data_IF_833959964836
#
_entry.id   IF_833959964836
#
_cell.length_a   1.000
_cell.length_b   1.000
_cell.length_c   1.000
_cell.angle_alpha   90.00
_cell.angle_beta   90.00
_cell.angle_gamma   90.00
#
_symmetry.space_group_name_H-M   'P 1'
#
loop_
_entity.id
_entity.type
_entity.pdbx_description
1 polymer ?
#
# COMPACT_ATOMS: atom_id res chain seq x y z
N UNK A 1 2.69 34.24 -25.14
CA UNK A 1 1.92 35.74 -25.55
C UNK A 1 0.93 35.61 -24.04
N UNK A 2 1.27 36.24 -23.22
CA UNK A 2 0.42 37.74 -22.88
C UNK A 2 -0.73 37.35 -22.73
N UNK A 3 -1.25 37.77 -21.50
CA UNK A 3 -0.77 39.23 -20.73
C UNK A 3 -1.84 38.50 -19.10
N UNK A 4 -1.15 39.79 -18.20
CA UNK A 4 -1.30 39.95 -16.97
C UNK A 4 -2.56 41.13 -17.25
N UNK A 5 -3.26 40.74 -16.42
CA UNK A 5 -4.25 42.18 -16.40
C UNK A 5 -4.44 42.84 -14.52
N UNK A 6 -3.89 43.55 -14.76
CA UNK A 6 -3.40 44.85 -13.47
C UNK A 6 -5.12 45.40 -13.07
N UNK A 7 -5.79 45.02 -12.21
CA UNK A 7 -6.81 46.11 -11.47
C UNK A 7 -6.66 47.00 -10.64
N UNK A 8 -6.32 48.29 -11.61
CA UNK A 8 -5.89 49.76 -10.63
C UNK A 8 -7.44 49.93 -10.25
N UNK A 9 -7.11 49.97 -8.83
CA UNK A 9 -8.66 50.85 -7.82
C UNK A 9 -7.99 52.13 -8.09
N UNK A 10 -8.89 53.14 -8.86
CA UNK A 10 -9.29 54.63 -8.38
C UNK A 10 -9.74 55.06 -6.70
N UNK A 11 -9.13 55.56 -5.90
CA UNK A 11 -9.70 56.51 -5.11
C UNK A 11 -10.27 58.17 -5.04
N UNK A 12 -11.24 58.29 -4.93
CA UNK A 12 -11.66 59.66 -5.36
C UNK A 12 -12.02 60.54 -3.84
N UNK A 13 -10.91 61.37 -3.84
CA UNK A 13 -10.52 62.43 -2.65
C UNK A 13 -11.90 63.39 -3.11
N UNK A 14 -12.61 63.62 -2.14
CA UNK A 14 -13.55 65.02 -1.97
C UNK A 14 -13.13 65.26 -0.57
N UNK A 15 -12.45 66.74 -1.36
CA UNK A 15 -11.67 67.73 -0.76
C UNK A 15 -13.16 68.67 -0.05
N UNK A 16 -13.00 68.20 1.53
CA UNK A 16 -14.04 69.37 2.61
C UNK A 16 -12.43 69.99 3.01
N UNK A 17 -12.97 71.67 2.62
CA UNK A 17 -11.84 72.75 3.40
C UNK A 17 -12.50 72.82 4.63
N UNK A 18 -12.16 72.69 5.90
CA UNK A 18 -13.11 73.52 6.98
C UNK A 18 -11.86 73.99 7.75
N UNK A 19 -11.06 75.19 7.85
CA UNK A 19 -9.98 75.89 9.06
C UNK A 19 -9.82 75.73 10.38
N UNK A 20 -9.09 74.83 10.83
CA UNK A 20 -9.00 74.58 12.50
C UNK A 20 -7.51 74.23 12.34
N UNK A 21 -6.89 74.60 13.29
CA UNK A 21 -5.71 74.83 13.71
C UNK A 21 -4.84 73.05 13.47
N UNK A 22 -3.46 73.20 12.77
CA UNK A 22 -2.79 71.68 12.76
C UNK A 22 -2.33 71.61 14.27
N UNK A 23 -3.12 71.06 15.02
CA UNK A 23 -1.46 70.31 16.06
C UNK A 23 -1.20 68.76 15.63
N UNK A 24 -0.10 69.75 14.86
CA UNK A 24 0.71 68.00 14.70
C UNK A 24 0.85 67.27 15.64
N UNK A 25 0.14 66.15 15.65
CA UNK A 25 -0.05 65.39 16.29
C UNK A 25 1.91 64.52 16.06
N UNK A 26 2.98 64.53 16.60
CA UNK A 26 3.86 63.93 16.45
C UNK A 26 3.30 62.35 16.67
N UNK A 27 4.29 61.67 15.54
CA UNK A 27 4.15 60.27 15.41
C UNK A 27 4.15 59.07 16.66
N UNK A 28 3.83 58.85 17.32
CA UNK A 28 3.79 57.99 18.57
C UNK A 28 4.85 57.29 18.11
N UNK A 29 6.38 57.08 18.61
CA UNK A 29 7.39 55.89 17.75
C UNK A 29 6.80 54.62 18.41
N UNK A 30 6.74 53.76 16.93
CA UNK A 30 6.51 52.76 17.19
C UNK A 30 7.03 52.02 17.97
N UNK A 31 6.25 51.30 19.16
CA UNK A 31 7.31 50.76 20.44
C UNK A 31 8.09 49.40 19.95
N UNK A 32 8.81 49.55 20.47
CA UNK A 32 10.21 48.08 20.06
C UNK A 32 9.42 47.52 20.56
N UNK A 33 9.60 46.09 19.60
CA UNK A 33 8.82 45.02 19.85
C UNK A 33 10.42 44.15 19.52
N UNK A 34 10.11 42.93 20.71
CA UNK A 34 12.24 42.18 20.50
C UNK A 34 11.14 40.87 20.53
N UNK A 35 11.00 39.61 19.47
CA UNK A 35 10.80 37.82 19.46
C UNK A 35 11.95 37.32 20.50
N UNK A 36 11.29 37.18 20.83
CA UNK A 36 11.78 35.79 21.83
C UNK A 36 12.88 34.97 20.79
N UNK A 37 14.21 34.56 21.34
CA UNK A 37 14.25 34.58 22.57
C UNK A 37 15.42 35.92 22.71
N UNK A 38 15.26 37.02 21.80
CA UNK A 38 15.54 38.35 22.04
C UNK A 38 15.05 39.12 23.50
N UNK A 39 15.95 39.53 23.72
CA UNK A 39 15.34 40.51 24.92
C UNK A 39 15.16 41.99 24.30
N UNK A 40 13.46 42.39 25.44
CA UNK A 40 13.58 44.03 25.14
C UNK A 40 14.40 44.64 26.33
N UNK A 41 15.71 45.71 26.16
CA UNK A 41 16.11 46.40 26.80
C UNK A 41 15.67 47.79 26.64
N UNK A 42 15.31 48.29 28.18
CA UNK A 42 14.81 49.43 28.60
C UNK A 42 16.02 49.97 29.78
N UNK A 43 16.32 51.58 29.00
CA UNK A 43 17.41 52.20 30.18
C UNK A 43 16.93 53.15 30.35
N UNK A 44 17.40 53.51 31.82
CA UNK A 44 16.91 54.20 32.57
C UNK A 44 18.22 55.41 33.38
N UNK A 45 17.80 56.88 33.08
CA UNK A 45 18.71 57.59 33.72
C UNK A 45 18.46 57.83 35.38
N UNK A 46 18.10 56.81 36.09
CA UNK A 46 17.94 56.60 37.73
C UNK A 46 18.16 54.81 38.15
N UNK A 47 18.01 54.53 39.38
CA UNK A 47 17.84 53.74 39.78
C UNK A 47 16.96 52.49 40.31
N UNK A 48 15.95 53.15 39.96
CA UNK A 48 14.52 53.05 40.58
C UNK A 48 13.84 52.26 39.37
N UNK A 49 13.87 52.27 37.88
CA UNK A 49 13.56 51.66 36.63
C UNK A 49 12.56 52.59 36.53
N UNK A 50 11.97 53.47 36.76
CA UNK A 50 11.13 54.37 36.83
C UNK A 50 11.12 55.49 36.11
N UNK A 51 9.74 56.15 35.12
CA UNK A 51 9.49 57.03 34.21
C UNK A 51 9.95 56.34 33.17
N UNK A 52 9.89 57.80 31.79
CA UNK A 52 9.89 57.17 30.58
C UNK A 52 11.42 56.65 30.12
N UNK A 53 11.91 54.95 29.70
CA UNK A 53 13.37 54.69 29.09
C UNK A 53 14.19 55.71 28.00
N UNK A 54 15.43 55.57 28.36
CA UNK A 54 15.93 56.74 27.98
C UNK A 54 16.41 56.21 25.92
N UNK A 55 16.71 54.73 26.31
CA UNK A 55 16.75 54.01 25.11
C UNK A 55 16.05 52.58 25.43
N UNK A 56 15.09 52.31 24.42
CA UNK A 56 14.67 50.84 24.08
C UNK A 56 15.28 50.14 23.15
N UNK A 57 15.67 48.88 23.38
CA UNK A 57 16.49 48.22 22.19
C UNK A 57 16.10 47.15 22.31
N UNK A 58 17.30 45.85 21.23
CA UNK A 58 16.58 44.65 21.18
C UNK A 58 17.89 43.95 21.38
N UNK A 59 18.37 43.02 22.64
CA UNK A 59 19.43 42.11 22.76
C UNK A 59 19.24 41.17 22.68
N UNK A 60 20.46 40.32 22.02
CA UNK A 60 20.22 38.81 22.06
C UNK A 60 20.72 38.14 22.93
N UNK A 61 21.42 38.80 23.93
CA UNK A 61 21.93 38.05 25.50
C UNK A 61 22.24 39.13 25.94
N UNK A 62 22.20 38.83 27.49
CA UNK A 62 22.43 40.17 28.60
C UNK A 62 23.79 39.32 29.11
N UNK A 63 24.67 40.19 28.68
CA UNK A 63 25.97 40.07 28.49
C UNK A 63 26.54 41.74 28.98
N UNK A 64 26.73 42.42 29.53
CA UNK A 64 27.08 43.82 29.48
C UNK A 64 28.61 44.02 30.42
N UNK A 65 29.38 45.09 30.18
CA UNK A 65 30.46 45.52 30.62
C UNK A 65 30.15 47.04 30.18
N UNK A 66 30.13 48.01 31.04
CA UNK A 66 29.95 49.10 31.16
C UNK A 66 31.02 50.01 31.86
N UNK A 67 32.06 49.29 32.35
CA UNK A 67 33.25 49.58 33.07
C UNK A 67 32.77 50.68 33.76
N UNK A 68 33.62 52.18 33.61
CA UNK A 68 32.95 53.34 34.72
C UNK A 68 32.35 53.75 33.70
N UNK A 69 32.08 53.76 32.62
CA UNK A 69 31.08 54.72 32.01
C UNK A 69 29.80 54.37 31.55
N UNK A 70 29.15 55.23 30.37
CA UNK A 70 27.84 55.11 30.01
C UNK A 70 27.75 53.65 29.25
N UNK A 71 26.07 53.22 29.13
CA UNK A 71 25.52 52.32 28.18
C UNK A 71 26.27 52.88 26.79
N UNK A 72 26.80 52.13 25.37
CA UNK A 72 26.90 52.40 24.07
C UNK A 72 25.32 53.10 23.62
N UNK A 73 25.62 54.14 22.94
CA UNK A 73 24.34 54.42 22.03
C UNK A 73 23.40 55.07 22.57
N UNK A 74 23.58 55.48 23.94
CA UNK A 74 22.51 56.19 24.57
C UNK A 74 23.42 57.18 25.92
N UNK A 75 22.89 58.78 25.90
CA UNK A 75 23.68 59.62 27.16
C UNK A 75 22.88 59.29 28.27
N UNK A 76 23.35 58.50 29.65
CA UNK A 76 23.15 58.44 30.70
C UNK A 76 24.26 58.61 31.64
N UNK A 77 23.99 59.00 33.15
CA UNK A 77 24.60 59.38 34.09
C UNK A 77 25.58 58.08 33.76
N UNK A 78 27.09 58.43 34.37
CA UNK A 78 28.17 57.23 34.05
C UNK A 78 27.88 56.46 35.57
N UNK A 79 27.18 56.97 36.75
CA UNK A 79 26.54 56.26 37.92
C UNK A 79 24.70 56.00 37.75
N UNK A 80 24.36 55.61 38.70
CA UNK A 80 23.32 55.82 38.82
C UNK A 80 22.16 55.62 37.48
N UNK A 81 22.43 55.09 36.78
CA UNK A 81 21.58 54.60 35.93
C UNK A 81 20.68 52.87 36.18
N UNK A 82 20.38 52.79 35.39
CA UNK A 82 19.10 51.15 35.64
C UNK A 82 19.16 50.90 34.10
N UNK A 83 18.97 49.38 33.90
CA UNK A 83 18.06 48.72 32.70
C UNK A 83 17.29 47.66 33.11
N UNK A 84 16.38 47.61 32.60
CA UNK A 84 15.32 46.40 32.99
C UNK A 84 15.46 45.28 31.37
N UNK A 85 15.94 44.03 31.41
CA UNK A 85 15.41 43.77 30.37
C UNK A 85 13.80 42.26 30.43
N UNK A 86 13.62 42.11 29.09
CA UNK A 86 12.31 41.61 29.43
C UNK A 86 12.44 40.75 28.08
N UNK A 87 11.71 39.32 28.77
CA UNK A 87 12.32 38.27 27.53
C UNK A 87 10.89 37.24 28.03
N UNK A 88 9.08 37.49 26.94
CA UNK A 88 8.50 36.84 26.71
C UNK A 88 8.33 35.47 26.12
N UNK A 89 8.84 34.21 26.51
CA UNK A 89 8.36 32.69 25.83
C UNK A 89 7.72 32.13 26.08
N UNK A 90 7.42 30.60 25.19
CA UNK A 90 6.70 30.08 25.44
C UNK A 90 7.64 28.36 25.97
N UNK A 91 7.77 27.98 26.71
CA UNK A 91 8.60 27.00 27.20
C UNK A 91 7.93 25.81 27.19
N UNK A 92 6.92 25.37 26.48
CA UNK A 92 6.15 24.17 26.15
C UNK A 92 5.49 23.47 27.41
N UNK A 93 6.33 22.20 27.89
CA UNK A 93 6.01 21.67 29.36
C UNK A 93 6.61 22.18 30.24
N UNK A 94 7.41 23.34 30.35
CA UNK A 94 8.11 23.99 31.33
C UNK A 94 9.40 23.04 32.06
N UNK A 95 9.42 22.97 33.09
CA UNK A 95 10.29 22.36 33.60
C UNK A 95 11.09 22.42 34.97
N UNK A 96 12.27 22.08 35.54
CA UNK A 96 13.58 22.43 36.37
C UNK A 96 14.52 23.30 35.32
N UNK A 97 14.67 24.62 35.48
CA UNK A 97 16.01 25.24 34.94
C UNK A 97 16.97 25.98 36.30
N UNK A 98 17.99 26.42 35.78
CA UNK A 98 19.06 26.56 36.19
C UNK A 98 19.08 28.63 36.23
N UNK A 99 18.68 29.61 36.89
CA UNK A 99 18.99 30.48 36.29
C UNK A 99 20.44 31.21 37.34
N UNK A 100 21.46 31.59 36.23
CA UNK A 100 22.15 32.37 36.94
C UNK A 100 22.40 33.71 36.66
N UNK A 101 23.06 34.74 37.31
CA UNK A 101 23.20 35.98 37.66
C UNK A 101 24.44 36.38 37.99
N UNK A 102 25.17 37.56 37.53
CA UNK A 102 26.28 37.91 37.82
C UNK A 102 26.04 39.21 37.58
N UNK A 103 26.72 40.07 38.69
CA UNK A 103 26.61 41.57 38.17
C UNK A 103 27.37 42.18 39.65
N UNK A 104 28.35 43.08 38.73
CA UNK A 104 28.50 44.26 39.74
C UNK A 104 27.70 45.33 39.86
N UNK A 105 27.18 45.68 41.20
CA UNK A 105 25.90 46.22 41.69
C UNK A 105 25.01 45.14 41.34
N UNK A 106 23.51 46.01 41.34
CA UNK A 106 22.21 45.33 41.67
C UNK A 106 21.64 44.87 40.15
N UNK A 107 21.29 43.24 40.71
CA UNK A 107 20.90 42.27 39.20
C UNK A 107 19.30 41.67 40.58
N UNK A 108 17.90 42.22 39.86
CA UNK A 108 17.25 41.04 40.19
C UNK A 108 16.76 40.36 39.18
N UNK A 109 16.28 39.06 39.63
CA UNK A 109 15.44 38.29 38.38
C UNK A 109 14.35 38.09 38.49
N UNK A 110 12.60 38.65 38.19
CA UNK A 110 12.09 37.90 38.27
C UNK A 110 11.21 36.91 37.26
N UNK A 111 10.33 36.04 37.66
CA UNK A 111 9.74 35.31 37.07
C UNK A 111 8.39 35.39 36.82
N UNK A 112 7.59 36.02 36.02
CA UNK A 112 6.26 36.63 36.13
C UNK A 112 5.77 36.99 37.47
N UNK A 113 6.87 37.76 37.73
CA UNK A 113 6.79 39.02 38.63
C UNK A 113 7.40 38.45 39.84
N UNK A 114 7.85 36.95 40.29
CA UNK A 114 7.88 36.62 41.30
C UNK A 114 9.45 36.37 41.05
N UNK A 115 10.30 36.78 42.45
CA UNK A 115 11.37 37.02 42.52
C UNK A 115 12.21 36.04 42.65
N UNK A 116 13.30 35.12 41.69
CA UNK A 116 14.52 33.91 41.84
C UNK A 116 15.71 34.64 42.31
N UNK A 117 16.12 35.69 42.05
CA UNK A 117 17.69 35.67 42.04
C UNK A 117 17.05 37.28 42.96
N UNK A 118 18.17 37.89 43.76
CA UNK A 118 17.91 39.09 44.87
C UNK A 118 19.40 39.54 45.26
N UNK A 119 20.41 40.58 44.47
CA UNK A 119 21.12 40.65 45.06
C UNK A 119 21.62 42.42 44.05
N UNK A 120 20.64 42.53 44.70
CA UNK A 120 20.22 44.25 45.25
C UNK A 120 20.97 45.24 46.05
N UNK A 121 22.18 45.03 45.87
CA UNK A 121 23.37 46.05 46.56
C UNK A 121 24.16 47.06 45.73
N UNK A 122 24.93 48.01 46.18
CA UNK A 122 26.46 48.51 46.10
C UNK A 122 27.57 48.28 45.99
N UNK A 123 27.95 47.22 44.86
CA UNK A 123 29.30 46.27 45.43
C UNK A 123 30.31 46.74 44.27
N UNK A 124 31.82 46.55 45.16
CA UNK A 124 32.98 46.56 44.38
C UNK A 124 33.33 45.50 43.24
N UNK A 125 32.95 44.48 43.18
CA UNK A 125 33.17 43.25 42.74
C UNK A 125 31.84 42.69 42.47
N UNK A 126 32.21 41.77 41.15
CA UNK A 126 31.25 40.74 40.62
C UNK A 126 30.40 39.66 41.39
N UNK A 127 29.51 40.07 41.63
CA UNK A 127 28.21 38.34 42.93
C UNK A 127 28.07 37.65 41.76
N UNK A 128 28.24 36.82 41.70
CA UNK A 128 27.37 35.79 41.45
C UNK A 128 26.23 34.70 42.49
N UNK A 129 25.38 34.45 41.77
CA UNK A 129 23.96 34.12 41.95
C UNK A 129 23.50 33.13 41.08
N UNK A 130 23.44 31.76 41.27
CA UNK A 130 22.25 30.29 40.79
C UNK A 130 21.16 30.57 41.49
N UNK A 131 19.80 29.82 40.68
CA UNK A 131 18.76 29.53 41.64
C UNK A 131 18.43 28.42 40.70
N UNK A 132 18.05 27.33 41.30
CA UNK A 132 17.12 26.40 40.99
C UNK A 132 15.57 26.89 40.41
N UNK A 133 14.99 27.16 39.50
CA UNK A 133 13.60 27.60 39.45
C UNK A 133 12.93 26.71 38.81
N UNK A 134 11.69 26.28 38.96
CA UNK A 134 11.10 25.14 38.12
C UNK A 134 10.12 26.57 37.59
N UNK A 135 10.00 26.53 35.65
CA UNK A 135 9.34 27.22 35.25
C UNK A 135 8.04 26.27 34.83
N UNK A 136 7.00 27.07 35.32
CA UNK A 136 4.93 26.19 34.87
C UNK A 136 5.35 25.84 33.15
N UNK A 137 4.58 25.48 32.73
CA UNK A 137 4.36 24.68 30.91
C UNK A 137 3.74 26.24 30.54
N UNK A 138 4.18 26.45 29.29
CA UNK A 138 3.32 27.62 28.43
C UNK A 138 4.30 29.00 28.20
N UNK A 139 3.43 30.10 28.50
CA UNK A 139 3.92 31.34 27.77
C UNK A 139 4.70 32.08 29.37
N UNK A 140 5.90 32.52 29.35
CA UNK A 140 6.21 33.29 30.95
C UNK A 140 7.24 33.96 30.52
N UNK A 141 7.01 35.18 31.82
CA UNK A 141 7.80 36.29 30.83
C UNK A 141 9.17 36.31 32.36
N UNK A 142 10.08 36.75 31.75
CA UNK A 142 11.71 36.53 32.44
C UNK A 142 11.87 38.27 32.39
N UNK A 143 11.99 38.84 33.67
CA UNK A 143 12.30 40.12 33.80
C UNK A 143 13.58 40.15 34.59
N UNK A 144 14.97 40.82 33.75
CA UNK A 144 16.11 40.92 34.81
C UNK A 144 15.91 42.82 34.79
N UNK A 145 16.22 43.29 36.27
CA UNK A 145 16.61 44.32 36.50
C UNK A 145 17.78 44.48 37.07
N UNK A 146 18.60 45.68 36.61
CA UNK A 146 19.90 45.54 36.92
C UNK A 146 19.63 47.71 36.97
N UNK A 147 20.84 47.88 38.31
CA UNK A 147 21.31 49.32 38.52
C UNK A 147 22.33 48.71 39.07
N UNK A 148 23.70 50.17 38.89
CA UNK A 148 24.69 50.46 38.76
C UNK A 148 24.58 51.78 40.01
N UNK A 149 25.24 51.69 40.63
CA UNK A 149 25.04 53.47 42.05
C UNK A 149 26.71 54.08 41.47
N UNK A 150 27.81 53.52 41.69
CA UNK A 150 29.28 53.66 41.79
C UNK A 150 30.51 52.83 40.71
N UNK A 151 31.36 53.09 40.64
CA UNK A 151 32.42 52.92 39.50
C UNK A 151 32.40 51.70 38.88
N UNK A 152 32.81 50.48 38.91
CA UNK A 152 32.62 50.09 37.60
C UNK A 152 31.27 48.99 37.10
N UNK A 153 30.68 48.98 36.08
CA UNK A 153 29.34 47.85 35.96
C UNK A 153 29.53 47.16 35.07
N UNK A 154 28.99 45.97 35.13
CA UNK A 154 28.73 44.48 34.88
C UNK A 154 27.59 44.20 34.87
N UNK A 155 26.92 43.18 34.23
CA UNK A 155 25.92 41.80 34.36
C UNK A 155 25.65 41.45 33.26
N UNK A 156 25.61 40.01 33.72
CA UNK A 156 25.20 38.78 32.59
C UNK A 156 24.02 37.81 33.31
N UNK A 157 22.89 37.86 32.28
CA UNK A 157 22.47 36.53 33.12
C UNK A 157 22.06 35.72 31.29
N UNK A 158 21.95 34.26 32.26
CA UNK A 158 21.87 32.90 31.60
C UNK A 158 20.42 32.23 32.41
N UNK A 159 19.56 31.55 31.67
CA UNK A 159 19.01 30.94 32.22
C UNK A 159 18.66 28.77 31.36
N UNK A 160 18.84 28.20 31.63
CA UNK A 160 19.22 26.46 30.73
C UNK A 160 18.46 25.40 31.61
N UNK A 161 17.73 25.00 30.91
CA UNK A 161 17.10 23.77 31.48
C UNK A 161 18.18 22.62 32.10
N UNK A 162 17.36 22.18 33.17
CA UNK A 162 18.24 20.95 33.79
C UNK A 162 17.57 19.52 33.68
N UNK A 163 18.52 19.16 32.48
CA UNK A 163 18.59 17.84 31.80
C UNK A 163 18.99 16.71 32.16
N UNK A 164 19.40 16.57 33.57
CA UNK A 164 19.21 15.48 34.64
C UNK A 164 18.34 14.81 35.01
N UNK A 165 18.09 13.19 34.30
CA UNK A 165 17.31 12.27 34.56
C UNK A 165 16.50 12.31 36.02
N UNK A 166 17.47 12.79 37.11
CA UNK A 166 17.45 12.70 38.41
C UNK A 166 16.43 14.08 38.83
N UNK A 167 16.99 14.88 38.13
CA UNK A 167 15.90 15.71 38.67
C UNK A 167 15.05 16.51 37.57
N UNK A 168 14.79 16.28 36.40
CA UNK A 168 14.04 16.46 35.36
C UNK A 168 13.07 15.38 35.26
N UNK A 169 11.76 15.43 35.24
CA UNK A 169 10.82 14.66 35.31
C UNK A 169 9.58 15.20 34.80
N UNK A 170 9.60 16.10 34.03
CA UNK A 170 8.12 16.70 33.50
C UNK A 170 8.99 16.36 32.16
N UNK A 171 7.50 15.64 31.57
CA UNK A 171 7.61 15.04 30.31
C UNK A 171 7.02 15.95 29.18
N UNK A 172 7.83 16.06 27.77
CA UNK A 172 7.25 17.04 26.47
C UNK A 172 6.01 17.26 26.54
N UNK A 173 5.40 18.17 25.93
CA UNK A 173 3.95 18.05 25.20
C UNK A 173 4.50 17.22 24.00
N UNK A 174 3.00 16.53 24.13
CA UNK A 174 2.72 15.93 22.77
C UNK A 174 3.16 16.57 21.48
N UNK A 175 3.67 15.95 20.46
CA UNK A 175 4.49 16.85 18.97
C UNK A 175 2.34 17.38 18.52
N UNK A 176 2.35 18.53 18.37
CA UNK A 176 0.98 19.73 17.91
C UNK A 176 1.42 19.27 16.07
N UNK A 177 0.00 19.50 15.58
CA UNK A 177 -0.27 19.63 13.90
C UNK A 177 0.60 18.65 13.03
N UNK A 178 0.12 17.34 13.87
CA UNK A 178 0.58 15.93 13.31
C UNK A 178 -0.21 15.92 11.91
N UNK A 179 0.26 15.65 10.76
CA UNK A 179 -0.20 14.76 9.52
C UNK A 179 0.27 13.94 8.97
N UNK A 180 -0.07 12.89 7.69
CA UNK A 180 0.34 12.04 7.45
C UNK A 180 0.04 11.94 6.08
N UNK A 181 0.94 12.35 4.91
CA UNK A 181 0.73 11.82 3.85
C UNK A 181 1.03 10.45 3.30
N UNK A 182 0.29 9.81 2.14
CA UNK A 182 1.09 8.62 1.73
C UNK A 182 0.40 8.53 -0.03
N UNK A 183 2.21 7.73 0.14
CA UNK A 183 2.41 7.68 -1.77
C UNK A 183 2.35 6.58 -2.05
N UNK A 184 1.09 5.76 -2.85
CA UNK A 184 0.92 4.82 -2.53
C UNK A 184 1.56 3.70 -3.81
N UNK A 185 2.21 4.76 -4.87
CA UNK A 185 3.62 3.93 -5.67
C UNK A 185 4.00 3.12 -5.44
N UNK A 186 5.18 3.94 -4.12
CA UNK A 186 6.46 3.72 -3.55
C UNK A 186 6.31 3.00 -2.16
N UNK A 187 4.81 3.03 -1.87
CA UNK A 187 4.36 2.41 -0.20
C UNK A 187 4.82 3.02 0.54
N UNK A 188 4.90 4.35 0.78
CA UNK A 188 5.25 5.48 1.51
C UNK A 188 4.37 6.32 2.41
N UNK A 189 4.74 6.39 3.73
CA UNK A 189 4.14 7.18 4.63
C UNK A 189 4.62 8.11 4.88
N UNK A 190 4.79 9.57 5.07
CA UNK A 190 5.02 10.52 4.80
C UNK A 190 4.59 11.17 6.42
N UNK A 191 5.42 10.98 7.84
CA UNK A 191 4.47 12.28 8.88
C UNK A 191 5.40 13.05 9.20
N UNK A 192 4.74 14.18 9.60
CA UNK A 192 4.72 15.47 9.46
C UNK A 192 4.44 16.47 10.71
N UNK A 193 4.89 17.23 11.66
CA UNK A 193 4.32 17.69 12.75
C UNK A 193 5.10 19.30 13.02
N UNK A 194 4.52 19.74 14.10
CA UNK A 194 5.26 21.01 14.13
C UNK A 194 6.25 20.95 15.38
N UNK A 195 7.07 21.87 15.51
CA UNK A 195 8.16 21.47 16.86
C UNK A 195 7.74 22.22 17.73
N UNK A 196 8.09 21.53 18.80
CA UNK A 196 8.22 21.50 20.18
C UNK A 196 8.70 22.42 20.56
N UNK A 197 8.53 23.78 21.76
CA UNK A 197 8.84 24.86 22.23
C UNK A 197 9.57 24.63 23.37
N UNK A 198 10.18 23.22 23.63
CA UNK A 198 10.89 22.65 25.02
C UNK A 198 12.16 22.96 24.70
N UNK A 199 13.09 23.66 25.67
CA UNK A 199 14.34 24.15 25.28
C UNK A 199 15.24 22.72 25.32
N UNK A 200 14.59 21.31 25.91
CA UNK A 200 15.67 20.72 26.27
C UNK A 200 15.04 19.54 25.30
N UNK A 201 14.31 19.96 24.44
CA UNK A 201 14.10 18.22 23.61
C UNK A 201 14.90 18.02 22.82
N UNK A 202 15.01 16.73 23.01
CA UNK A 202 16.55 16.01 22.25
C UNK A 202 15.83 15.19 20.78
N UNK A 203 14.44 15.26 20.75
CA UNK A 203 14.08 14.73 19.39
C UNK A 203 12.15 13.99 19.60
N UNK A 204 12.27 13.25 18.46
CA UNK A 204 11.26 12.72 18.61
C UNK A 204 10.89 11.41 18.01
N UNK A 205 9.83 10.15 18.66
CA UNK A 205 9.97 9.06 18.37
C UNK A 205 8.93 9.06 17.14
N UNK A 206 8.31 7.90 16.12
CA UNK A 206 7.60 7.58 15.46
C UNK A 206 7.30 5.56 15.74
N UNK A 207 6.51 5.70 15.97
CA UNK A 207 5.43 4.40 16.26
C UNK A 207 4.48 4.34 15.41
N UNK A 208 4.11 2.56 15.44
CA UNK A 208 2.85 2.19 14.11
C UNK A 208 2.77 0.78 14.42
N UNK A 209 1.21 1.04 14.65
CA UNK A 209 0.72 -0.41 15.24
C UNK A 209 -0.17 -1.00 13.46
N UNK A 210 -0.48 -2.28 13.45
CA UNK A 210 -1.94 -2.39 12.96
C UNK A 210 -3.05 -1.95 13.52
N UNK A 211 -4.27 -1.26 12.74
CA UNK A 211 -5.02 -0.88 13.75
C UNK A 211 -6.22 -2.08 13.97
N UNK A 212 -5.89 -3.25 14.08
CA UNK A 212 -6.21 -4.47 15.03
C UNK A 212 -5.42 -4.89 15.97
N UNK A 213 -4.52 -4.28 16.14
CA UNK A 213 -3.24 -4.49 17.32
C UNK A 213 -3.21 -3.34 18.31
N UNK A 214 -3.24 -3.64 19.58
CA UNK A 214 -3.31 -2.44 20.36
C UNK A 214 -1.33 -2.21 20.78
N UNK A 215 -0.35 -3.10 19.93
CA UNK A 215 0.61 -3.14 20.80
C UNK A 215 1.55 -2.20 19.61
N UNK A 216 1.88 -1.10 19.95
CA UNK A 216 2.64 0.00 19.23
C UNK A 216 4.13 -0.23 18.78
N UNK A 217 4.86 -0.56 18.08
CA UNK A 217 6.05 -0.39 17.30
C UNK A 217 6.65 0.67 16.92
N UNK A 218 7.65 0.88 17.84
CA UNK A 218 8.96 1.74 17.36
C UNK A 218 9.62 1.71 15.74
N UNK A 219 9.19 2.46 15.10
CA UNK A 219 9.83 2.93 13.77
C UNK A 219 10.90 3.89 13.29
N UNK A 220 11.16 4.10 14.22
CA UNK A 220 12.14 5.85 14.17
C UNK A 220 13.58 4.97 14.62
N UNK A 221 13.52 3.74 14.02
CA UNK A 221 14.72 3.47 14.76
C UNK A 221 15.06 2.94 16.46
N UNK A 222 16.06 2.01 16.72
CA UNK A 222 16.35 1.52 18.04
C UNK A 222 16.62 2.38 19.37
N UNK A 223 17.82 3.59 18.52
CA UNK A 223 18.56 4.64 19.25
C UNK A 223 18.78 6.00 19.14
N UNK A 224 18.52 6.12 18.06
CA UNK A 224 18.49 7.54 17.25
C UNK A 224 17.45 8.32 17.29
N UNK A 225 16.67 9.21 17.67
CA UNK A 225 16.04 10.06 17.73
C UNK A 225 15.38 10.71 16.23
N UNK A 226 14.38 10.86 16.14
CA UNK A 226 14.32 12.33 15.05
C UNK A 226 14.41 13.39 15.20
N UNK A 227 15.47 14.26 14.84
CA UNK A 227 15.70 15.25 15.08
C UNK A 227 15.04 17.02 14.51
N UNK A 228 14.20 15.95 13.13
CA UNK A 228 13.75 16.88 12.10
C UNK A 228 11.97 17.15 12.66
N UNK A 229 11.37 17.82 12.18
CA UNK A 229 9.83 17.68 11.61
C UNK A 229 9.43 16.73 10.73
N UNK A 230 9.79 16.01 9.70
CA UNK A 230 9.31 14.97 9.21
C UNK A 230 9.77 13.43 9.46
N UNK A 231 9.16 12.51 9.76
CA UNK A 231 9.61 11.64 9.13
C UNK A 231 9.27 10.51 8.22
N UNK A 232 9.78 9.58 7.28
CA UNK A 232 9.67 8.44 6.39
C UNK A 232 9.32 6.89 6.62
N UNK A 233 8.29 6.56 6.50
CA UNK A 233 8.11 5.03 6.61
C UNK A 233 7.74 4.33 5.85
N UNK A 234 7.91 2.98 5.20
CA UNK A 234 6.83 2.04 4.68
C UNK A 234 6.66 1.10 5.28
N UNK A 235 5.20 1.23 5.40
CA UNK A 235 4.52 0.15 6.02
C UNK A 235 3.90 -1.17 5.55
N UNK A 236 3.95 -2.51 5.97
CA UNK A 236 3.86 -3.47 5.29
C UNK A 236 2.28 -3.48 3.92
N UNK A 237 3.18 -3.63 3.35
CA UNK A 237 2.00 -4.02 1.93
C UNK A 237 1.61 -5.18 1.78
N UNK A 238 0.35 -5.25 2.85
CA UNK A 238 -0.78 -5.96 3.15
C UNK A 238 -2.04 -5.45 3.14
N UNK A 239 -2.55 -4.53 2.31
CA UNK A 239 -3.51 -3.96 2.31
C UNK A 239 -4.01 -3.04 3.55
N UNK A 240 -3.47 -3.57 5.03
CA UNK A 240 -3.85 -3.42 5.80
C UNK A 240 -3.80 -2.11 6.06
N UNK A 241 -4.80 -1.95 7.24
CA UNK A 241 -5.05 -0.23 7.92
C UNK A 241 -3.87 -0.25 9.01
N UNK A 242 -2.84 0.82 9.22
CA UNK A 242 -1.71 1.13 10.08
C UNK A 242 -1.78 2.63 10.38
N UNK A 243 -2.15 2.58 12.09
CA UNK A 243 -2.01 4.14 12.88
C UNK A 243 -0.39 4.42 13.15
N UNK A 244 -0.30 5.66 13.20
CA UNK A 244 1.09 5.93 13.80
C UNK A 244 0.57 6.80 14.65
N UNK A 245 1.74 6.83 15.55
CA UNK A 245 1.57 8.09 16.64
C UNK A 245 3.33 8.52 17.00
N UNK A 246 3.35 9.78 17.03
CA UNK A 246 4.14 10.41 17.23
C UNK A 246 4.38 10.98 19.02
N UNK A 247 5.52 10.28 19.62
CA UNK A 247 5.90 11.08 20.80
C UNK A 247 7.53 11.99 21.11
N UNK A 248 7.04 13.37 21.86
CA UNK A 248 8.31 13.58 21.79
C UNK A 248 9.17 13.52 23.45
N UNK A 249 10.64 13.13 22.87
CA UNK A 249 11.59 13.14 24.21
C UNK A 249 12.35 14.22 24.35
N UNK A 250 12.59 14.32 25.64
CA UNK A 250 13.69 15.13 26.20
C UNK A 250 14.89 15.24 26.29
N UNK A 251 16.11 16.06 26.75
CA UNK A 251 17.20 15.24 27.24
C UNK A 251 17.61 14.54 28.03
N UNK A 252 16.42 14.80 29.74
CA UNK A 252 16.58 13.83 30.44
C UNK A 252 16.00 12.53 30.25
N UNK A 253 15.24 11.93 28.97
CA UNK A 253 14.95 11.08 28.46
C UNK A 253 13.68 10.82 28.80
N UNK A 254 12.71 11.57 29.40
CA UNK A 254 11.47 11.78 29.48
C UNK A 254 10.61 11.65 28.33
N UNK A 255 9.62 10.63 27.73
CA UNK A 255 8.80 10.69 26.38
C UNK A 255 7.47 10.71 26.91
N UNK A 256 7.04 12.00 26.21
CA UNK A 256 5.60 12.68 26.27
C UNK A 256 4.49 11.53 26.22
N UNK A 257 3.25 11.69 26.19
CA UNK A 257 2.26 11.06 25.66
C UNK A 257 1.72 10.55 24.56
N UNK A 258 1.66 9.79 23.52
CA UNK A 258 1.00 9.71 22.43
C UNK A 258 0.23 10.72 22.02
N UNK A 259 0.87 11.48 20.56
CA UNK A 259 -0.34 12.41 19.83
C UNK A 259 -1.51 11.76 19.45
N UNK A 260 -2.28 12.37 18.41
CA UNK A 260 -3.52 11.83 18.01
C UNK A 260 -2.51 10.96 16.71
N UNK A 261 -3.94 9.73 16.64
CA UNK A 261 -3.13 8.48 16.08
C UNK A 261 -3.72 9.17 14.62
N UNK A 262 -2.81 9.05 13.54
CA UNK A 262 -2.55 9.38 12.22
C UNK A 262 -3.01 7.71 11.61
N UNK A 263 -3.93 7.52 10.64
CA UNK A 263 -4.36 6.68 9.62
C UNK A 263 -4.05 6.56 8.35
N UNK A 264 -3.48 5.42 7.87
CA UNK A 264 -3.34 4.77 6.50
C UNK A 264 -3.65 3.54 6.19
N UNK A 265 -4.47 3.03 5.14
CA UNK A 265 -4.54 1.88 4.24
C UNK A 265 -3.71 1.90 3.38
N UNK A 266 -2.70 0.68 3.97
CA UNK A 266 -1.34 0.47 3.00
C UNK A 266 -2.19 -0.31 1.54
N UNK A 267 -0.87 0.21 0.62
CA UNK A 267 -0.73 -0.89 -0.63
C UNK A 267 -0.80 -2.10 -0.63
N UNK A 268 -1.75 -3.18 -1.34
CA UNK A 268 -1.80 -4.34 -1.00
C UNK A 268 -0.25 -4.54 -2.05
N UNK A 269 0.37 -5.86 -1.87
CA UNK A 269 1.15 -5.58 -2.89
C UNK A 269 1.63 -7.51 -2.29
N UNK A 270 0.86 -8.50 -1.61
CA UNK A 270 1.37 -9.51 -0.59
C UNK A 270 0.42 -10.47 -1.84
N UNK A 271 1.11 -11.54 -2.71
CA UNK A 271 0.26 -12.54 -3.19
C UNK A 271 -0.11 -13.70 -2.28
N UNK A 272 -1.05 -14.27 -2.71
CA UNK A 272 -1.81 -15.33 -1.91
C UNK A 272 -0.58 -16.77 -1.86
N UNK A 273 -0.75 -17.94 -1.30
CA UNK A 273 -0.20 -18.97 -1.57
C UNK A 273 -0.37 -19.54 -3.02
N UNK A 274 0.62 -20.15 -3.35
CA UNK A 274 0.40 -21.07 -4.84
C UNK A 274 -1.02 -22.58 -4.67
N UNK A 275 -1.32 -22.89 -5.56
CA UNK A 275 -2.44 -23.04 -5.55
C UNK A 275 -1.92 -24.97 -5.18
N UNK A 276 -2.18 -25.79 -4.27
CA UNK A 276 -1.77 -26.77 -4.49
C UNK A 276 -2.99 -28.32 -4.46
N UNK A 277 -2.08 -29.06 -4.72
CA UNK A 277 -3.38 -30.66 -5.38
C UNK A 277 -3.96 -30.72 -6.30
N UNK A 278 -2.83 -29.70 -7.65
CA UNK A 278 -3.31 -29.69 -8.64
C UNK A 278 -3.17 -30.88 -9.41
N UNK A 279 -4.59 -30.90 -10.08
CA UNK A 279 -4.36 -32.71 -10.97
C UNK A 279 -4.77 -32.52 -12.68
N UNK A 280 -4.40 -33.05 -12.85
CA UNK A 280 -5.11 -32.87 -14.36
C UNK A 280 -5.96 -34.21 -14.76
N UNK A 281 -6.80 -34.48 -15.20
CA UNK A 281 -8.02 -35.61 -16.07
C UNK A 281 -8.38 -35.31 -17.15
N UNK A 282 -7.96 -36.34 -18.13
CA UNK A 282 -8.31 -35.93 -19.31
C UNK A 282 -9.59 -36.92 -19.82
N UNK A 283 -10.17 -35.97 -20.78
CA UNK A 283 -11.71 -36.62 -21.22
C UNK A 283 -12.67 -35.82 -22.48
N UNK A 284 -13.32 -35.78 -22.56
CA UNK A 284 -14.64 -34.44 -23.49
C UNK A 284 -14.52 -33.85 -22.80
N UNK A 285 -14.65 -32.33 -23.06
CA UNK A 285 -14.06 -31.89 -24.33
C UNK A 285 -12.53 -31.34 -24.00
N UNK A 286 -11.82 -32.38 -23.13
CA UNK A 286 -10.45 -31.46 -23.24
C UNK A 286 -9.99 -32.31 -21.50
N UNK A 287 -8.44 -31.73 -21.93
CA UNK A 287 -7.72 -31.43 -20.30
C UNK A 287 -8.59 -31.00 -19.22
N UNK A 288 -9.05 -31.74 -17.97
CA UNK A 288 -9.58 -31.04 -16.93
C UNK A 288 -8.77 -30.59 -15.67
N UNK A 289 -8.60 -29.32 -15.35
CA UNK A 289 -7.43 -29.20 -13.83
C UNK A 289 -8.75 -29.26 -12.81
N UNK A 290 -8.04 -29.70 -11.78
CA UNK A 290 -8.71 -28.81 -10.78
C UNK A 290 -7.73 -28.93 -9.51
N UNK A 291 -7.88 -28.16 -8.52
CA UNK A 291 -7.28 -27.69 -7.45
C UNK A 291 -7.71 -27.40 -6.19
N UNK A 292 -7.07 -27.45 -5.37
CA UNK A 292 -7.62 -27.17 -3.64
C UNK A 292 -7.83 -25.55 -3.96
N UNK A 293 -8.76 -24.80 -3.15
CA UNK A 293 -8.77 -23.45 -2.84
C UNK A 293 -7.66 -22.80 -1.70
N UNK A 294 -7.43 -21.70 -2.07
CA UNK A 294 -6.36 -20.95 -2.02
C UNK A 294 -7.01 -19.89 -0.64
N UNK A 295 -6.93 -19.76 0.36
CA UNK A 295 -6.86 -18.74 1.07
C UNK A 295 -7.14 -17.04 0.53
N UNK A 296 -7.67 -15.90 0.68
CA UNK A 296 -7.29 -15.18 0.04
C UNK A 296 -7.19 -14.75 -1.83
N UNK A 297 -7.44 -15.99 -2.71
CA UNK A 297 -7.92 -16.17 -3.96
C UNK A 297 -8.98 -15.43 -3.96
N UNK A 298 -9.01 -14.18 -5.19
CA UNK A 298 -10.26 -14.03 -5.43
C UNK A 298 -10.74 -14.40 -6.60
N UNK A 299 -9.41 -14.65 -7.58
CA UNK A 299 -9.68 -15.89 -8.83
C UNK A 299 -8.58 -16.88 -9.00
N UNK A 300 -8.60 -17.45 -10.37
CA UNK A 300 -7.67 -18.32 -10.81
C UNK A 300 -6.59 -17.69 -12.41
N UNK A 301 -5.52 -17.89 -12.53
CA UNK A 301 -5.64 -17.97 -13.60
C UNK A 301 -4.75 -19.65 -14.26
N UNK A 302 -4.92 -19.76 -15.42
CA UNK A 302 -4.10 -21.20 -15.97
C UNK A 302 -3.53 -20.39 -17.49
N UNK A 303 -2.52 -21.33 -17.18
CA UNK A 303 -0.99 -21.26 -18.63
C UNK A 303 -0.96 -22.47 -18.44
N UNK A 304 -0.47 -22.33 -20.17
CA UNK A 304 -0.27 -23.69 -20.69
C UNK A 304 0.95 -23.47 -22.04
N UNK A 305 1.51 -24.58 -21.94
CA UNK A 305 2.44 -24.83 -23.17
C UNK A 305 2.74 -26.72 -23.58
N UNK A 306 2.84 -26.79 -24.72
CA UNK A 306 3.48 -27.95 -25.37
C UNK A 306 4.27 -28.32 -25.11
N UNK A 307 4.23 -29.77 -24.53
CA UNK A 307 5.32 -30.71 -23.60
C UNK A 307 6.66 -31.00 -24.45
N UNK A 308 7.92 -30.16 -23.82
CA UNK A 308 8.53 -30.94 -25.07
C UNK A 308 9.10 -29.87 -26.23
N UNK A 309 8.42 -28.30 -26.32
CA UNK A 309 8.43 -27.31 -27.15
C UNK A 309 9.17 -26.22 -26.93
N UNK A 310 10.08 -25.26 -27.64
CA UNK A 310 10.08 -24.13 -27.11
C UNK A 310 8.69 -23.28 -27.02
N UNK A 311 7.70 -23.19 -27.68
CA UNK A 311 6.48 -22.79 -27.70
C UNK A 311 6.51 -21.47 -26.46
N UNK A 312 6.02 -20.62 -26.17
CA UNK A 312 6.00 -19.42 -25.37
C UNK A 312 4.47 -20.24 -24.31
N UNK A 313 4.97 -19.88 -23.28
CA UNK A 313 3.63 -20.50 -22.00
C UNK A 313 3.06 -19.32 -22.50
N UNK A 314 1.40 -19.45 -22.77
CA UNK A 314 0.54 -19.17 -23.17
C UNK A 314 -0.65 -19.05 -21.89
N UNK A 315 -0.81 -17.89 -21.71
CA UNK A 315 -2.36 -17.80 -20.58
C UNK A 315 -3.34 -18.03 -21.33
N UNK A 316 -4.20 -19.64 -20.88
CA UNK A 316 -5.24 -20.01 -21.80
C UNK A 316 -6.70 -19.69 -21.02
N UNK A 317 -6.45 -19.21 -19.60
CA UNK A 317 -7.21 -18.73 -19.02
C UNK A 317 -7.06 -17.69 -17.76
N UNK A 318 -8.33 -16.71 -17.65
CA UNK A 318 -7.90 -15.64 -16.37
C UNK A 318 -9.44 -15.14 -16.12
N UNK A 319 -8.98 -15.07 -14.36
CA UNK A 319 -10.52 -14.89 -13.82
C UNK A 319 -11.78 -16.08 -13.29
N UNK A 320 -10.70 -17.24 -13.42
CA UNK A 320 -11.68 -18.58 -12.86
C UNK A 320 -11.82 -18.57 -11.49
N UNK A 321 -13.46 -18.38 -11.05
CA UNK A 321 -13.16 -18.58 -9.52
C UNK A 321 -13.84 -19.44 -9.16
N UNK A 322 -13.51 -20.29 -9.66
CA UNK A 322 -13.83 -21.93 -9.09
C UNK A 322 -12.41 -22.80 -8.99
N UNK A 323 -12.81 -23.63 -8.09
CA UNK A 323 -11.19 -24.89 -8.11
C UNK A 323 -11.44 -25.70 -9.86
N UNK A 324 -11.67 -25.80 -10.39
CA UNK A 324 -11.30 -26.47 -11.46
C UNK A 324 -11.97 -25.65 -12.69
N UNK A 325 -11.30 -25.71 -13.94
CA UNK A 325 -11.09 -25.59 -15.13
C UNK A 325 -10.97 -26.63 -16.82
N UNK A 326 -11.20 -26.51 -17.61
CA UNK A 326 -11.56 -27.35 -18.82
C UNK A 326 -11.08 -27.01 -19.68
N UNK A 327 -9.48 -27.48 -20.50
CA UNK A 327 -9.01 -26.87 -21.82
C UNK A 327 -9.69 -27.33 -22.84
N UNK A 328 -11.18 -26.77 -23.12
CA UNK A 328 -11.65 -27.76 -24.60
C UNK A 328 -10.76 -27.17 -25.97
N UNK A 329 -9.93 -26.16 -25.58
CA UNK A 329 -9.22 -26.26 -26.85
C UNK A 329 -7.33 -27.02 -26.85
N UNK A 330 -8.10 -27.66 -26.07
CA UNK A 330 -6.84 -28.81 -26.01
C UNK A 330 -6.53 -29.33 -27.25
N UNK A 331 -5.47 -29.49 -28.09
CA UNK A 331 -5.23 -30.64 -28.96
C UNK A 331 -5.22 -31.96 -29.10
N UNK A 332 -6.20 -32.95 -30.00
CA UNK A 332 -5.97 -34.29 -29.50
C UNK A 332 -4.30 -34.90 -29.73
N UNK A 333 -4.06 -35.98 -29.00
CA UNK A 333 -3.02 -36.31 -29.18
C UNK A 333 -1.65 -35.46 -28.84
N UNK A 334 -2.28 -34.62 -27.87
CA UNK A 334 -1.00 -33.61 -27.43
C UNK A 334 -0.86 -33.83 -26.19
N UNK A 335 0.42 -33.87 -25.63
CA UNK A 335 1.15 -33.31 -24.18
C UNK A 335 1.04 -32.41 -23.43
N UNK A 336 0.55 -31.81 -22.50
CA UNK A 336 1.16 -30.24 -22.30
C UNK A 336 1.51 -30.23 -20.48
N UNK A 337 2.25 -29.23 -20.66
CA UNK A 337 2.17 -28.63 -19.16
C UNK A 337 1.58 -27.44 -18.92
N UNK A 338 0.61 -27.63 -17.71
CA UNK A 338 -0.17 -26.24 -17.01
C UNK A 338 0.07 -26.08 -16.11
N UNK A 339 0.19 -24.55 -15.70
CA UNK A 339 0.25 -23.90 -14.33
C UNK A 339 -0.94 -23.12 -13.95
N UNK A 340 -1.15 -23.32 -12.58
CA UNK A 340 -2.48 -22.76 -11.81
C UNK A 340 -1.38 -21.46 -10.94
N UNK A 341 -2.06 -20.35 -11.12
CA UNK A 341 -1.69 -19.34 -9.58
C UNK A 341 -3.05 -18.76 -9.60
N UNK A 342 -3.14 -18.66 -8.25
CA UNK A 342 -4.16 -17.89 -7.66
C UNK A 342 -3.78 -16.21 -7.57
N UNK A 343 -4.72 -15.79 -7.80
CA UNK A 343 -4.62 -14.08 -7.72
C UNK A 343 -5.37 -13.43 -6.81
N UNK A 344 -5.29 -12.62 -6.35
CA UNK A 344 -5.93 -11.95 -4.47
C UNK A 344 -7.16 -10.74 -5.54
N UNK A 345 -7.44 -10.01 -4.41
CA UNK A 345 -8.45 -9.07 -4.76
C UNK A 345 -7.42 -7.34 -5.26
N UNK A 346 -6.46 -7.73 -4.81
CA UNK A 346 -5.49 -6.31 -5.16
C UNK A 346 -4.59 -6.90 -6.54
N UNK A 347 -4.92 -8.16 -7.29
CA UNK A 347 -4.69 -8.72 -8.25
C UNK A 347 -2.96 -9.24 -8.75
N UNK A 348 -2.50 -9.31 -7.19
CA UNK A 348 -1.47 -10.42 -6.97
C UNK A 348 -1.49 -11.36 -7.27
N UNK A 349 -0.36 -11.81 -8.25
CA UNK A 349 -0.60 -13.44 -8.89
C UNK A 349 0.58 -14.16 -7.90
N UNK A 350 0.12 -15.49 -7.40
CA UNK A 350 0.81 -16.25 -6.60
C UNK A 350 1.57 -16.57 -7.69
N UNK A 351 3.18 -17.67 -6.93
CA UNK A 351 3.61 -18.38 -7.41
C UNK A 351 2.73 -20.35 -8.32
N UNK A 352 3.38 -20.39 -9.80
CA UNK A 352 2.29 -21.23 -10.43
C UNK A 352 2.76 -22.85 -9.98
N UNK A 353 1.83 -23.48 -9.72
CA UNK A 353 2.13 -24.56 -9.71
C UNK A 353 1.72 -25.64 -10.77
N UNK A 354 3.09 -26.47 -11.29
CA UNK A 354 2.44 -27.56 -12.71
C UNK A 354 2.04 -28.66 -12.45
N UNK A 355 1.23 -28.90 -13.36
CA UNK A 355 1.01 -30.42 -13.64
C UNK A 355 0.79 -30.49 -15.35
N UNK A 356 0.97 -31.99 -15.43
CA UNK A 356 1.28 -32.46 -17.01
C UNK A 356 0.29 -33.21 -17.34
N UNK A 357 -0.47 -32.87 -18.42
CA UNK A 357 -1.40 -34.30 -18.69
C UNK A 357 -0.90 -34.55 -20.52
N UNK A 358 -1.57 -35.39 -20.74
CA UNK A 358 -1.50 -35.44 -22.71
C UNK A 358 -3.22 -35.55 -22.77
N UNK A 359 -3.61 -34.89 -23.47
CA UNK A 359 -5.34 -34.82 -24.33
C UNK A 359 -4.89 -36.12 -25.17
N UNK A 360 -5.79 -36.94 -24.63
CA UNK A 360 -5.74 -38.35 -25.61
C UNK A 360 -6.74 -37.90 -26.93
N UNK A 361 -6.83 -38.93 -28.16
CA UNK A 361 -8.07 -38.91 -29.22
C UNK A 361 -9.06 -39.50 -28.27
N UNK A 362 -10.14 -38.59 -28.49
CA UNK A 362 -11.70 -38.91 -28.24
C UNK A 362 -12.56 -38.80 -29.37
N UNK A 363 -11.89 -38.50 -30.80
CA UNK A 363 -12.62 -38.31 -31.60
C UNK A 363 -13.13 -39.53 -32.41
N UNK A 364 -14.50 -40.08 -32.80
CA UNK A 364 -14.83 -40.79 -33.90
C UNK A 364 -14.34 -40.18 -35.14
N UNK A 365 -13.94 -40.96 -36.04
CA UNK A 365 -13.57 -41.46 -37.37
C UNK A 365 -15.77 -41.00 -37.83
N UNK A 366 -15.67 -40.20 -38.54
CA UNK A 366 -17.28 -40.05 -39.52
C UNK A 366 -17.64 -40.72 -39.54
N UNK A 367 -18.57 -41.15 -40.34
CA UNK A 367 -19.71 -41.65 -39.91
C UNK A 367 -19.51 -42.29 -41.96
N UNK A 368 -19.26 -43.61 -41.89
CA UNK A 368 -18.89 -44.45 -43.33
C UNK A 368 -20.20 -43.96 -44.72
N UNK A 369 -19.78 -43.21 -45.61
CA UNK A 369 -20.89 -42.71 -46.33
C UNK A 369 -20.79 -43.63 -48.27
N UNK A 370 -22.31 -43.51 -48.59
CA UNK A 370 -22.47 -44.21 -49.77
C UNK A 370 -22.40 -45.56 -49.52
N UNK A 371 -22.91 -46.66 -48.61
CA UNK A 371 -22.74 -47.66 -48.02
C UNK A 371 -23.67 -48.02 -48.96
N UNK A 372 -23.71 -49.26 -49.91
CA UNK A 372 -24.52 -50.07 -51.22
C UNK A 372 -24.55 -51.18 -50.15
N UNK A 373 -25.58 -52.04 -50.39
CA UNK A 373 -25.59 -53.76 -50.73
C UNK A 373 -26.52 -54.27 -51.98
N UNK A 374 -25.78 -55.00 -52.20
CA UNK A 374 -26.35 -56.20 -53.34
C UNK A 374 -26.39 -57.22 -53.27
N UNK A 375 -27.24 -58.48 -53.21
CA UNK A 375 -27.62 -59.58 -53.36
C UNK A 375 -27.02 -60.05 -54.43
N UNK A 376 -25.91 -61.14 -54.59
CA UNK A 376 -25.60 -61.94 -55.53
C UNK A 376 -25.56 -63.71 -55.13
N UNK A 377 -24.94 -64.43 -56.06
CA UNK A 377 -25.32 -65.69 -55.66
C UNK A 377 -24.31 -66.02 -54.86
N UNK A 378 -22.99 -65.36 -54.59
CA UNK A 378 -21.60 -65.69 -54.10
C UNK A 378 -21.69 -64.81 -52.76
N UNK A 379 -22.89 -63.87 -52.17
CA UNK A 379 -23.68 -63.52 -50.78
C UNK A 379 -23.65 -62.07 -51.11
N UNK A 380 -23.72 -61.36 -50.11
CA UNK A 380 -24.12 -59.46 -50.15
C UNK A 380 -23.11 -58.72 -50.06
N UNK A 381 -22.88 -58.35 -51.59
CA UNK A 381 -21.40 -57.77 -51.51
C UNK A 381 -22.16 -55.99 -51.28
N UNK A 382 -21.02 -55.67 -50.74
CA UNK A 382 -21.33 -54.32 -50.03
C UNK A 382 -19.95 -53.54 -50.23
N UNK A 383 -20.46 -51.90 -50.21
CA UNK A 383 -19.40 -51.06 -51.08
C UNK A 383 -19.33 -50.10 -50.36
N UNK A 384 -18.48 -48.96 -50.03
CA UNK A 384 -19.18 -47.56 -49.36
C UNK A 384 -17.50 -46.69 -50.21
N UNK A 385 -17.49 -45.74 -49.36
CA UNK A 385 -16.60 -44.35 -49.76
C UNK A 385 -16.09 -44.46 -48.63
N UNK A 386 -14.22 -45.03 -48.82
CA UNK A 386 -13.23 -44.99 -47.89
C UNK A 386 -13.20 -43.46 -47.16
N UNK A 387 -12.93 -43.55 -45.86
CA UNK A 387 -12.87 -42.71 -45.09
C UNK A 387 -11.59 -42.23 -44.86
N UNK A 388 -11.10 -40.80 -44.72
CA UNK A 388 -9.98 -40.06 -44.79
C UNK A 388 -9.28 -39.52 -44.31
N UNK A 389 -9.31 -40.12 -42.72
CA UNK A 389 -8.95 -39.64 -41.33
C UNK A 389 -7.52 -40.35 -41.44
N UNK A 390 -6.51 -39.70 -41.42
CA UNK A 390 -5.12 -40.19 -41.21
C UNK A 390 -5.01 -41.09 -39.70
N UNK A 391 -5.81 -41.31 -39.35
CA UNK A 391 -5.54 -42.74 -37.86
C UNK A 391 -6.67 -43.46 -37.98
N UNK A 392 -7.31 -43.94 -39.55
CA UNK A 392 -8.34 -44.96 -39.52
C UNK A 392 -7.35 -46.14 -39.23
N UNK A 393 -7.85 -47.25 -38.21
CA UNK A 393 -7.07 -47.97 -37.99
C UNK A 393 -7.84 -49.32 -39.03
N UNK A 394 -9.31 -49.56 -39.10
CA UNK A 394 -9.53 -50.23 -39.84
C UNK A 394 -11.29 -49.99 -39.49
N UNK A 395 -12.06 -50.88 -40.34
CA UNK A 395 -14.00 -50.80 -40.41
C UNK A 395 -14.28 -52.63 -39.53
N UNK A 396 -15.40 -51.75 -39.43
CA UNK A 396 -16.34 -52.91 -38.67
C UNK A 396 -17.57 -53.17 -39.32
N UNK A 397 -17.58 -54.21 -40.21
CA UNK A 397 -19.18 -54.46 -40.54
C UNK A 397 -20.18 -55.14 -39.62
N UNK A 398 -20.79 -54.90 -39.64
CA UNK A 398 -22.24 -55.21 -39.24
C UNK A 398 -23.73 -55.44 -39.74
N UNK A 399 -24.16 -56.70 -39.31
CA UNK A 399 -25.10 -57.67 -39.87
C UNK A 399 -26.04 -57.02 -38.83
N UNK A 400 -27.67 -56.76 -39.34
CA UNK A 400 -28.60 -56.80 -38.13
C UNK A 400 -29.92 -57.55 -38.95
N UNK A 401 -30.23 -58.33 -37.84
CA UNK A 401 -31.17 -59.16 -38.10
C UNK A 401 -32.42 -59.06 -37.51
N UNK A 402 -33.51 -58.90 -37.96
CA UNK A 402 -35.28 -59.10 -37.57
C UNK A 402 -35.03 -60.21 -36.10
N UNK A 403 -35.33 -59.72 -35.12
CA UNK A 403 -35.34 -60.51 -34.01
C UNK A 403 -36.76 -60.63 -33.36
N UNK A 404 -37.75 -61.70 -33.04
CA UNK A 404 -39.05 -61.48 -33.12
C UNK A 404 -39.27 -62.37 -31.53
N UNK A 405 -39.63 -61.32 -30.49
CA UNK A 405 -39.70 -61.81 -29.30
C UNK A 405 -40.45 -63.05 -29.00
N UNK A 406 -41.12 -63.47 -30.23
CA UNK A 406 -42.47 -64.50 -30.10
C UNK A 406 -43.59 -64.15 -28.96
N UNK A 407 -43.82 -62.71 -28.79
CA UNK A 407 -44.79 -62.12 -27.68
C UNK A 407 -45.37 -61.35 -28.81
N UNK A 408 -45.20 -60.81 -30.08
CA UNK A 408 -45.36 -60.03 -30.89
C UNK A 408 -44.40 -58.61 -30.96
N UNK A 409 -43.42 -58.64 -30.46
CA UNK A 409 -42.25 -57.30 -30.58
C UNK A 409 -41.58 -57.77 -31.39
N UNK A 410 -41.02 -56.93 -32.53
CA UNK A 410 -39.77 -57.26 -33.39
C UNK A 410 -39.06 -56.37 -33.14
N UNK A 411 -37.57 -56.42 -33.05
CA UNK A 411 -36.66 -55.63 -33.01
C UNK A 411 -35.34 -56.09 -33.86
N UNK A 412 -34.67 -54.63 -34.60
CA UNK A 412 -33.73 -55.36 -35.27
C UNK A 412 -32.08 -55.63 -34.25
N UNK A 413 -31.35 -56.79 -34.22
CA UNK A 413 -30.57 -56.81 -33.40
C UNK A 413 -29.13 -56.89 -34.40
N UNK A 414 -27.98 -56.04 -33.98
CA UNK A 414 -26.89 -55.96 -34.79
C UNK A 414 -25.76 -57.01 -34.31
N UNK A 415 -25.00 -57.47 -34.82
CA UNK A 415 -24.00 -58.27 -34.79
C UNK A 415 -22.79 -57.92 -35.80
N UNK A 416 -21.84 -58.12 -35.10
CA UNK A 416 -20.40 -57.43 -35.76
C UNK A 416 -20.17 -58.85 -37.07
N UNK A 417 -19.85 -58.93 -38.02
CA UNK A 417 -19.55 -59.99 -38.97
C UNK A 417 -18.49 -59.67 -39.48
N UNK A 418 -17.55 -58.90 -39.32
CA UNK A 418 -15.88 -58.49 -39.80
C UNK A 418 -15.07 -57.65 -39.24
N UNK A 419 -14.16 -57.67 -39.40
CA UNK A 419 -13.50 -56.60 -39.36
C UNK A 419 -12.26 -56.03 -40.91
N UNK A 420 -12.37 -55.12 -40.97
CA UNK A 420 -11.28 -54.74 -42.43
C UNK A 420 -10.63 -53.91 -41.91
N UNK A 421 -9.13 -54.18 -43.12
CA UNK A 421 -8.34 -52.97 -43.38
C UNK A 421 -8.83 -51.53 -43.27
N UNK A 422 -7.85 -50.46 -43.32
CA UNK A 422 -8.52 -49.25 -43.25
C UNK A 422 -8.49 -49.03 -44.54
N UNK A 423 -7.65 -49.45 -45.48
CA UNK A 423 -7.94 -49.54 -46.93
C UNK A 423 -9.11 -49.79 -47.51
N UNK A 424 -10.23 -50.93 -46.79
CA UNK A 424 -11.22 -51.64 -47.49
C UNK A 424 -12.35 -50.39 -48.29
N UNK A 425 -12.66 -50.86 -49.22
CA UNK A 425 -14.19 -49.89 -49.52
C UNK A 425 -14.68 -50.81 -50.02
N UNK A 426 -14.91 -52.09 -49.68
CA UNK A 426 -16.15 -53.12 -50.22
C UNK A 426 -15.95 -54.69 -49.14
N UNK A 427 -16.65 -55.54 -49.14
CA UNK A 427 -16.46 -56.25 -48.50
C UNK A 427 -18.14 -57.37 -48.98
N UNK A 428 -17.17 -59.01 -49.24
CA UNK A 428 -18.78 -59.75 -49.46
C UNK A 428 -18.64 -60.63 -47.96
N UNK A 429 -20.03 -60.90 -47.83
CA UNK A 429 -20.40 -61.12 -46.54
C UNK A 429 -21.23 -62.33 -47.57
N UNK A 430 -20.33 -63.69 -47.56
CA UNK A 430 -21.08 -65.16 -47.89
C UNK A 430 -21.76 -65.31 -46.90
N UNK A 431 -23.18 -65.11 -46.82
CA UNK A 431 -24.12 -65.72 -46.11
C UNK A 431 -24.81 -67.19 -46.64
N UNK A 432 -25.27 -68.11 -46.13
CA UNK A 432 -26.04 -68.71 -46.63
C UNK A 432 -27.48 -67.97 -47.46
N UNK A 433 -27.59 -68.05 -48.63
CA UNK A 433 -28.87 -67.59 -49.11
C UNK A 433 -29.92 -68.46 -48.51
N UNK A 434 -30.59 -67.56 -47.82
CA UNK A 434 -31.81 -67.54 -47.56
C UNK A 434 -33.41 -66.81 -47.40
N UNK A 435 -33.06 -66.13 -48.18
CA UNK A 435 -34.30 -64.96 -48.57
C UNK A 435 -34.57 -64.08 -47.51
N UNK A 436 -33.71 -64.20 -46.37
CA UNK A 436 -33.82 -63.55 -45.28
C UNK A 436 -33.69 -61.94 -45.71
N UNK A 437 -34.44 -60.47 -45.44
CA UNK A 437 -34.02 -59.08 -45.43
C UNK A 437 -33.14 -58.84 -44.27
N UNK A 438 -32.21 -57.93 -44.84
CA UNK A 438 -31.15 -57.87 -43.03
C UNK A 438 -30.67 -56.17 -43.65
N UNK A 439 -30.50 -56.18 -42.24
CA UNK A 439 -29.60 -54.82 -42.60
C UNK A 439 -27.85 -54.45 -42.76
N UNK A 440 -27.13 -53.79 -42.86
CA UNK A 440 -25.82 -53.72 -43.12
C UNK A 440 -25.37 -52.18 -42.76
N UNK A 441 -24.38 -52.56 -41.99
CA UNK A 441 -23.53 -51.21 -41.41
C UNK A 441 -22.05 -51.54 -41.64
N UNK A 442 -21.53 -49.95 -41.76
CA UNK A 442 -19.79 -50.33 -41.93
C UNK A 442 -19.19 -49.10 -40.89
N UNK A 443 -18.98 -49.65 -40.00
CA UNK A 443 -18.36 -48.43 -39.08
C UNK A 443 -16.20 -48.09 -38.83
N UNK A 444 -16.14 -46.77 -39.13
CA UNK A 444 -14.81 -46.94 -39.16
C UNK A 444 -14.51 -46.09 -37.86
N UNK A 445 -12.98 -46.98 -37.34
CA UNK A 445 -12.69 -47.12 -36.42
C UNK A 445 -11.35 -46.58 -35.89
N UNK A 446 -10.88 -45.36 -35.15
CA UNK A 446 -9.40 -44.74 -35.56
C UNK A 446 -8.47 -45.61 -34.63
N UNK A 447 -7.35 -45.28 -34.51
CA UNK A 447 -6.09 -45.82 -34.00
C UNK A 447 -6.26 -46.09 -32.15
N UNK A 448 -7.10 -45.05 -31.23
CA UNK A 448 -7.41 -44.84 -30.20
C UNK A 448 -8.71 -45.72 -29.85
N UNK A 449 -8.95 -46.29 -31.06
CA UNK A 449 -10.09 -46.87 -31.13
C UNK A 449 -11.82 -46.53 -30.03
N UNK A 450 -11.80 -44.65 -31.01
CA UNK A 450 -13.09 -44.60 -31.21
C UNK A 450 -13.72 -45.20 -32.13
N UNK A 451 -15.24 -45.67 -31.98
CA UNK A 451 -16.22 -45.07 -33.26
C UNK A 451 -17.47 -44.30 -32.80
N UNK A 452 -18.32 -44.37 -33.98
CA UNK A 452 -19.32 -44.30 -33.60
C UNK A 452 -20.31 -45.48 -32.65
N UNK A 453 -21.30 -45.62 -31.70
CA UNK A 453 -21.47 -46.75 -31.43
C UNK A 453 -23.22 -46.97 -32.35
N UNK A 454 -23.52 -48.02 -32.28
CA UNK A 454 -25.05 -48.35 -32.79
C UNK A 454 -26.25 -48.39 -31.33
N UNK A 455 -27.03 -47.25 -30.94
CA UNK A 455 -28.05 -46.70 -32.46
C UNK A 455 -27.28 -45.46 -32.52
N UNK A 456 -26.17 -44.70 -33.28
CA UNK A 456 -26.10 -43.57 -33.17
C UNK A 456 -26.88 -43.24 -34.87
N UNK A 457 -27.47 -42.36 -34.82
CA UNK A 457 -28.28 -41.91 -36.17
C UNK A 457 -27.07 -41.21 -37.28
N UNK A 458 -25.94 -41.23 -37.26
CA UNK A 458 -25.72 -40.70 -38.32
C UNK A 458 -25.07 -42.09 -39.29
N UNK A 459 -25.02 -43.28 -38.25
CA UNK A 459 -24.69 -44.63 -39.09
C UNK A 459 -25.88 -44.98 -39.96
N UNK A 460 -25.16 -45.17 -41.37
CA UNK A 460 -25.75 -45.40 -42.33
C UNK A 460 -26.30 -47.03 -42.67
N UNK A 461 -27.23 -47.63 -42.06
CA UNK A 461 -27.49 -48.80 -42.43
C UNK A 461 -28.29 -48.79 -43.93
N UNK A 462 -28.04 -50.35 -44.78
CA UNK A 462 -28.49 -50.10 -46.27
C UNK A 462 -28.97 -52.00 -45.94
N UNK A 463 -30.46 -51.75 -46.07
CA UNK A 463 -31.36 -52.67 -46.21
C UNK A 463 -30.83 -53.41 -47.77
N UNK A 464 -30.92 -54.81 -47.57
CA UNK A 464 -31.08 -56.04 -48.43
C UNK A 464 -31.79 -57.08 -48.18
N UNK A 465 -32.19 -57.82 -48.94
CA UNK A 465 -32.66 -59.16 -49.07
C UNK A 465 -31.95 -60.03 -49.81
N UNK A 466 -31.46 -61.06 -49.35
CA UNK A 466 -30.25 -61.98 -49.69
C UNK A 466 -31.05 -63.26 -50.44
N UNK A 467 -30.56 -63.22 -51.83
CA UNK A 467 -31.39 -64.45 -52.47
C UNK A 467 -31.74 -65.89 -52.13
N UNK A 468 -32.54 -66.11 -52.48
CA UNK A 468 -33.19 -67.23 -51.85
C UNK A 468 -32.20 -68.38 -52.42
N UNK A 469 -32.37 -69.88 -51.57
CA UNK A 469 -31.66 -71.07 -52.50
C UNK A 469 -32.46 -71.39 -53.57
N UNK A 470 -31.93 -71.77 -55.04
CA UNK A 470 -33.07 -72.02 -55.40
C UNK A 470 -33.83 -73.33 -55.24
N UNK A 471 -35.27 -73.37 -55.15
CA UNK A 471 -35.96 -74.21 -54.91
C UNK A 471 -34.92 -76.01 -56.16
N UNK A 472 -34.48 -76.83 -55.84
CA UNK A 472 -34.48 -77.74 -56.12
C UNK A 472 -35.57 -78.45 -56.17
N UNK A 473 -36.13 -78.32 -57.20
CA UNK A 473 -37.41 -79.26 -57.45
C UNK A 473 -37.28 -80.56 -58.35
#
# INVERSE_FOLDING_TARGET
MTTRNRLSALATTAALAASGGLLTATPAAAAVTCAAPVWKAEYYANTTLTGTPKLTTCDSVIAENYGTGDPAGVTLPRDNFSVRWSVTRDFGSGGPFTFTAEAQDGIRVTLDGVRKIDLWKNVSTTQKKTAAVTVPAGRHTIHVSYATWTGAANVTFGYTPNTSATVDRVRPLAPAGASLAYDRALNRATVKWAANKEMDLAGYRVYRRPSTSATWTKVSGSTALVTGTSYVNSPPATGERFLYELRAVDRAGNESAGGTDLTVASVDRTAPAAPTGVTADDGTPGVTLTWKPVAGAAKYQVHRQRKGTADPVAQVATGVTGTTWTDAGAAERTAYTYWVSAVDAAGNASARTAVTATHDDWTAPAAVKGLTATAREDGVHLAWTPNTEGDLKRYEVFKATLWDDGEGGTAWVAHRVEYLLPTASSYVHESAADGETVLYAVIAVDTANNMLYIPDPAIDWVEVTELGTPDEG
#
